data_IF_098601233000
#
_entry.id   IF_098601233000
#
_cell.length_a   1.000
_cell.length_b   1.000
_cell.length_c   1.000
_cell.angle_alpha   90.00
_cell.angle_beta   90.00
_cell.angle_gamma   90.00
#
_symmetry.space_group_name_H-M   'P 1'
#
loop_
_entity.id
_entity.type
_entity.pdbx_description
1 polymer ?
#
# COMPACT_ATOMS: atom_id res chain seq x y z
N UNK A 1 -17.67 7.14 13.70
CA UNK A 1 -16.29 7.20 13.15
C UNK A 1 -16.57 8.01 11.72
N UNK A 2 -15.90 9.17 11.40
CA UNK A 2 -16.15 9.78 10.41
C UNK A 2 -15.41 8.76 9.18
N UNK A 3 -15.76 9.05 8.13
CA UNK A 3 -15.48 8.11 6.62
C UNK A 3 -14.26 8.86 6.20
N UNK A 4 -13.71 10.39 6.72
CA UNK A 4 -12.63 10.72 6.72
C UNK A 4 -11.04 9.75 7.42
N UNK A 5 -11.77 9.71 8.62
CA UNK A 5 -10.69 9.06 10.17
C UNK A 5 -10.55 7.78 9.09
N UNK A 6 -11.57 6.78 9.05
CA UNK A 6 -11.16 5.56 8.58
C UNK A 6 -10.47 5.36 6.91
N UNK A 7 -10.88 6.35 6.10
CA UNK A 7 -9.33 6.02 4.86
C UNK A 7 -8.09 6.53 5.58
N UNK A 8 -8.08 7.74 6.34
CA UNK A 8 -6.38 8.25 7.29
C UNK A 8 -5.89 6.87 7.60
N UNK A 9 -6.58 6.01 8.95
CA UNK A 9 -6.46 5.06 9.69
C UNK A 9 -5.81 3.47 8.68
N UNK A 10 -6.69 3.89 7.32
CA UNK A 10 -6.16 2.62 6.43
C UNK A 10 -5.29 3.02 5.56
N UNK A 11 -4.74 4.20 5.32
CA UNK A 11 -3.86 4.94 4.48
C UNK A 11 -2.67 4.37 5.44
N UNK A 12 -2.56 5.03 6.76
CA UNK A 12 -1.31 4.59 7.82
C UNK A 12 -0.93 3.27 7.84
N UNK A 13 -2.30 2.72 8.14
CA UNK A 13 -1.84 0.75 8.29
C UNK A 13 -0.85 0.48 7.32
N UNK A 14 -1.47 0.68 5.72
CA UNK A 14 -1.01 0.23 3.97
C UNK A 14 0.43 1.40 4.36
N UNK A 15 1.03 2.28 4.73
CA UNK A 15 2.48 2.83 5.21
C UNK A 15 2.94 2.00 6.22
N UNK A 16 2.59 1.56 7.44
CA UNK A 16 3.17 0.51 8.25
C UNK A 16 3.47 -0.88 7.62
N UNK A 17 2.59 -1.27 7.29
CA UNK A 17 2.60 -2.58 6.38
C UNK A 17 3.94 -2.59 5.48
N UNK A 18 3.93 -1.57 4.43
CA UNK A 18 4.77 -0.99 3.34
C UNK A 18 6.54 -1.60 3.83
N UNK A 19 6.76 -0.44 5.15
CA UNK A 19 7.41 0.01 5.82
C UNK A 19 8.45 -1.64 6.42
N UNK A 20 6.92 -2.33 6.91
CA UNK A 20 7.47 -3.70 7.66
C UNK A 20 7.96 -4.55 6.37
N UNK A 21 7.51 -4.91 4.93
CA UNK A 21 7.89 -5.40 3.80
C UNK A 21 9.43 -5.21 4.06
N UNK A 22 9.53 -3.85 3.38
CA UNK A 22 10.75 -3.57 3.31
C UNK A 22 11.80 -3.69 4.06
N UNK A 23 11.38 -3.53 5.61
CA UNK A 23 12.83 -3.91 6.48
C UNK A 23 12.98 -5.19 6.14
N UNK A 24 11.37 -6.20 6.04
CA UNK A 24 11.79 -7.69 6.20
C UNK A 24 12.31 -8.13 4.97
N UNK A 25 12.68 -7.55 3.73
CA UNK A 25 13.01 -8.05 2.38
C UNK A 25 14.79 -7.47 2.96
N UNK A 26 15.24 -6.69 3.23
CA UNK A 26 16.52 -6.17 3.63
C UNK A 26 17.17 -7.40 4.65
N UNK A 27 16.56 -7.88 5.79
CA UNK A 27 16.96 -8.31 6.14
C UNK A 27 17.37 -10.02 5.85
N UNK A 28 16.23 -10.73 4.43
CA UNK A 28 16.38 -12.00 4.30
C UNK A 28 18.03 -11.43 3.08
N UNK A 29 17.59 -10.22 2.41
CA UNK A 29 18.84 -10.08 1.82
C UNK A 29 20.25 -10.40 2.77
N UNK A 30 19.96 -9.67 3.41
CA UNK A 30 21.04 -9.88 4.40
C UNK A 30 21.84 -10.89 4.84
N UNK A 31 20.90 -12.00 5.16
CA UNK A 31 20.93 -13.14 6.07
C UNK A 31 20.92 -14.33 4.75
N UNK A 32 20.88 -14.41 3.77
CA UNK A 32 20.67 -15.48 3.14
C UNK A 32 21.41 -15.45 1.55
N UNK A 33 22.10 -14.47 1.34
CA UNK A 33 22.80 -14.01 0.27
C UNK A 33 21.90 -14.12 -1.02
N UNK A 34 20.65 -13.74 -0.73
CA UNK A 34 19.76 -13.91 -1.94
C UNK A 34 19.32 -12.48 -2.58
N UNK A 35 19.75 -12.51 -3.65
CA UNK A 35 19.56 -11.63 -4.93
C UNK A 35 18.00 -10.95 -4.44
N UNK A 36 18.18 -10.44 -4.64
CA UNK A 36 16.84 -9.47 -3.89
C UNK A 36 17.04 -8.67 -5.68
N UNK A 37 16.08 -8.68 -6.75
CA UNK A 37 15.80 -7.88 -7.70
C UNK A 37 15.71 -6.34 -7.46
N UNK A 38 16.59 -5.63 -8.11
CA UNK A 38 16.22 -4.19 -7.88
C UNK A 38 15.09 -3.85 -8.38
N UNK A 39 14.20 -4.11 -8.88
CA UNK A 39 12.84 -3.80 -9.40
C UNK A 39 11.75 -4.07 -7.60
N UNK A 40 11.95 -4.54 -6.81
CA UNK A 40 11.49 -5.04 -5.74
C UNK A 40 11.10 -3.80 -4.88
N UNK A 41 12.08 -2.53 -4.95
CA UNK A 41 11.89 -1.17 -4.13
C UNK A 41 10.86 -0.77 -5.32
N UNK A 42 10.44 -1.00 -6.42
CA UNK A 42 9.24 -0.23 -7.44
C UNK A 42 8.13 -1.01 -7.12
N UNK A 43 8.11 -2.15 -6.65
CA UNK A 43 6.76 -3.06 -6.71
C UNK A 43 6.43 -2.70 -5.67
N UNK A 44 7.18 -3.04 -4.31
CA UNK A 44 6.73 -2.45 -2.93
C UNK A 44 6.05 -0.70 -3.12
N UNK A 45 6.43 0.53 -3.98
CA UNK A 45 6.34 1.60 -4.15
C UNK A 45 4.82 1.41 -4.44
N UNK A 46 4.73 0.96 -5.87
CA UNK A 46 3.38 1.04 -6.38
C UNK A 46 2.36 0.40 -6.13
N UNK A 47 2.27 -0.54 -5.21
CA UNK A 47 1.26 -1.42 -4.85
C UNK A 47 0.16 -0.26 -3.53
N UNK A 48 1.09 -0.09 -2.25
CA UNK A 48 0.76 1.01 -1.63
C UNK A 48 0.21 2.10 -1.95
N UNK A 49 0.56 2.84 -3.26
CA UNK A 49 0.48 3.75 -4.26
C UNK A 49 -1.22 3.52 -4.66
N UNK A 50 -1.01 2.50 -5.48
CA UNK A 50 -2.52 2.02 -6.02
C UNK A 50 -3.74 2.08 -4.81
N UNK A 51 -3.06 1.15 -3.78
CA UNK A 51 -4.12 0.96 -2.49
C UNK A 51 -4.60 2.35 -2.04
N UNK A 52 -3.76 3.04 -1.75
CA UNK A 52 -3.83 4.34 -1.28
C UNK A 52 -4.68 5.13 -1.97
N UNK A 53 -4.79 5.16 -3.42
CA UNK A 53 -5.29 5.71 -4.81
C UNK A 53 -7.14 5.33 -4.66
N UNK A 54 -7.13 4.29 -4.54
CA UNK A 54 -8.29 3.10 -4.31
C UNK A 54 -9.29 3.71 -2.90
N UNK A 55 -8.41 3.51 -1.97
CA UNK A 55 -9.10 4.37 -1.03
C UNK A 55 -9.49 5.65 -0.93
N UNK A 56 -9.03 6.82 -1.30
CA UNK A 56 -9.41 8.09 -1.39
C UNK A 56 -10.34 8.29 -2.42
N UNK A 57 -10.09 7.72 -3.53
CA UNK A 57 -10.73 7.88 -5.34
C UNK A 57 -11.41 6.86 -5.68
N UNK A 58 -12.02 6.44 -4.41
CA UNK A 58 -13.35 5.75 -4.94
C UNK A 58 -14.62 6.11 -5.23
N UNK A 59 -14.20 6.35 -7.02
CA UNK A 59 -15.56 6.62 -7.99
C UNK A 59 -16.25 5.45 -8.26
N UNK A 60 -15.35 4.43 -7.89
CA UNK A 60 -16.10 2.96 -8.63
C UNK A 60 -17.21 2.68 -7.35
N UNK A 61 -18.08 3.69 -6.37
CA UNK A 61 -19.13 4.19 -5.82
C UNK A 61 -20.52 4.28 -6.28
N UNK A 62 -19.94 5.36 -7.17
CA UNK A 62 -20.71 6.25 -7.26
C UNK A 62 -21.49 6.43 -8.74
N UNK A 63 -21.90 5.17 -9.40
CA UNK A 63 -22.56 5.25 -10.21
C UNK A 63 -23.86 3.97 -10.19
N UNK A 64 -25.05 4.79 -8.74
CA UNK A 64 -26.09 4.09 -9.10
C UNK A 64 -26.88 4.82 -8.12
N UNK A 65 -27.77 6.02 -8.38
CA UNK A 65 -28.29 6.91 -7.71
C UNK A 65 -28.74 8.07 -8.44
N UNK A 66 -29.00 7.75 -10.03
CA UNK A 66 -29.90 8.67 -10.62
C UNK A 66 -30.23 8.02 -11.76
N UNK A 67 -31.45 7.42 -11.95
CA UNK A 67 -32.47 7.70 -12.83
C UNK A 67 -34.11 6.99 -11.83
#
# INVERSE_FOLDING_TARGET
MKKKMRKTISTILILVVSVALFLALIYIKANNDKVVPEYTGIVLAIIPALLINNIWNNKFGKKKRSS
#
